data_IF_239990944060
#
_entry.id   IF_239990944060
#
_cell.length_a   1.000
_cell.length_b   1.000
_cell.length_c   1.000
_cell.angle_alpha   90.00
_cell.angle_beta   90.00
_cell.angle_gamma   90.00
#
_symmetry.space_group_name_H-M   'P 1'
#
loop_
_entity.id
_entity.type
_entity.pdbx_description
1 polymer ?
#
# COMPACT_ATOMS: atom_id res chain seq x y z
N UNK A 1 19.03 -30.02 -37.78
CA UNK A 1 17.77 -28.98 -37.04
C UNK A 1 17.72 -29.07 -35.39
N UNK A 2 18.55 -28.13 -34.53
CA UNK A 2 19.02 -28.21 -33.45
C UNK A 2 17.47 -27.23 -32.83
N UNK A 3 16.97 -28.22 -32.14
CA UNK A 3 15.69 -27.67 -31.29
C UNK A 3 16.03 -26.95 -30.02
N UNK A 4 16.31 -26.10 -29.61
CA UNK A 4 16.77 -25.09 -28.72
C UNK A 4 15.64 -25.11 -27.67
N UNK A 5 15.56 -26.04 -26.53
CA UNK A 5 14.97 -25.76 -25.21
C UNK A 5 15.44 -24.66 -24.56
N UNK A 6 14.50 -23.59 -24.85
CA UNK A 6 14.62 -22.47 -23.57
C UNK A 6 14.11 -22.99 -22.40
N UNK A 7 14.95 -23.18 -21.27
CA UNK A 7 14.78 -23.90 -20.34
C UNK A 7 15.26 -22.17 -19.83
N UNK A 8 13.56 -21.93 -19.07
CA UNK A 8 13.27 -20.57 -18.46
C UNK A 8 13.59 -21.20 -17.18
N UNK A 9 14.22 -20.50 -16.63
CA UNK A 9 14.76 -21.27 -15.21
C UNK A 9 13.38 -20.10 -14.13
N UNK A 10 13.26 -21.17 -13.37
CA UNK A 10 11.89 -20.82 -12.74
C UNK A 10 12.44 -19.15 -11.64
N UNK A 11 11.67 -18.48 -11.43
CA UNK A 11 11.10 -17.64 -10.30
C UNK A 11 9.75 -18.24 -9.95
N UNK A 12 9.15 -18.86 -10.42
CA UNK A 12 7.98 -19.13 -10.38
C UNK A 12 7.73 -20.38 -9.57
N UNK A 13 8.64 -21.18 -9.12
CA UNK A 13 7.83 -22.07 -7.90
C UNK A 13 8.27 -21.98 -6.87
N UNK A 14 9.31 -20.61 -6.47
CA UNK A 14 9.35 -20.47 -4.98
C UNK A 14 8.85 -19.86 -4.30
N UNK A 15 7.46 -19.03 -5.18
CA UNK A 15 6.70 -18.07 -4.47
C UNK A 15 5.37 -19.04 -4.90
N UNK A 16 4.79 -20.19 -5.73
CA UNK A 16 3.59 -20.65 -5.47
C UNK A 16 2.90 -20.43 -4.15
N UNK A 17 3.35 -21.06 -2.81
CA UNK A 17 3.34 -21.10 -1.72
C UNK A 17 3.11 -20.45 -1.03
N UNK A 18 3.76 -18.90 -1.18
CA UNK A 18 3.63 -17.77 -0.24
C UNK A 18 2.47 -16.88 -0.77
N UNK A 19 2.20 -17.32 -1.60
CA UNK A 19 0.47 -16.82 -2.40
C UNK A 19 -0.61 -17.34 -2.01
N UNK A 20 -0.33 -19.10 -1.79
CA UNK A 20 -1.75 -19.58 -1.44
C UNK A 20 -2.30 -19.02 -0.54
N UNK A 21 -3.34 -17.75 -0.43
CA UNK A 21 -4.51 -17.56 0.49
C UNK A 21 -4.72 -16.53 -0.04
N UNK A 22 -6.26 -16.39 0.55
CA UNK A 22 -6.76 -15.46 0.29
C UNK A 22 -7.91 -14.92 1.65
N UNK A 23 -7.80 -13.81 1.59
CA UNK A 23 -7.99 -12.52 3.05
C UNK A 23 -9.21 -12.15 2.53
N UNK A 24 -9.90 -12.16 1.30
CA UNK A 24 -11.39 -11.51 0.74
C UNK A 24 -11.29 -9.94 0.94
N UNK A 25 -10.62 -9.58 0.47
CA UNK A 25 -10.59 -8.11 0.21
C UNK A 25 -9.93 -7.39 2.06
N UNK A 26 -8.59 -7.61 2.68
CA UNK A 26 -8.83 -7.49 4.03
C UNK A 26 -7.35 -7.88 4.14
N UNK A 27 -6.52 -7.43 5.35
CA UNK A 27 -5.25 -7.85 5.84
C UNK A 27 -5.57 -8.49 7.29
N UNK A 28 -5.04 -9.62 7.35
CA UNK A 28 -4.26 -9.97 8.75
C UNK A 28 -2.98 -9.79 9.50
N UNK A 29 -2.78 -9.45 10.41
CA UNK A 29 -1.42 -9.48 11.27
C UNK A 29 -1.25 -10.79 12.29
N UNK A 30 -0.55 -11.49 12.14
CA UNK A 30 -0.22 -12.64 12.69
C UNK A 30 -0.15 -12.57 14.66
N UNK A 31 0.56 -11.83 15.23
CA UNK A 31 1.35 -11.95 16.32
C UNK A 31 -0.06 -10.98 17.24
N UNK A 32 -0.94 -10.84 16.33
CA UNK A 32 -2.30 -10.20 17.18
C UNK A 32 -3.70 -10.73 16.64
N UNK A 33 -3.52 -11.48 15.88
CA UNK A 33 -4.53 -12.32 15.14
C UNK A 33 -5.96 -11.81 14.65
N UNK A 34 -5.47 -10.22 14.88
CA UNK A 34 -6.60 -8.96 13.92
C UNK A 34 -6.62 -9.01 12.13
N UNK A 35 -7.65 -9.20 11.99
CA UNK A 35 -7.99 -8.89 10.56
C UNK A 35 -9.05 -7.86 10.86
N UNK A 36 -8.34 -7.09 9.49
CA UNK A 36 -9.16 -5.73 8.83
C UNK A 36 -9.54 -5.86 7.39
N UNK A 37 -10.87 -4.96 7.08
CA UNK A 37 -11.69 -5.27 6.10
C UNK A 37 -11.02 -4.18 5.14
N UNK A 38 -10.49 -4.23 4.10
CA UNK A 38 -10.54 -2.96 2.73
C UNK A 38 -11.14 -3.30 1.54
N UNK A 39 -12.32 -3.40 1.54
CA UNK A 39 -13.51 -3.72 0.57
C UNK A 39 -12.98 -2.90 -0.60
N UNK A 40 -11.99 -1.64 -0.59
CA UNK A 40 -11.83 -0.65 -1.65
C UNK A 40 -10.33 -0.37 -2.01
N UNK A 41 -9.86 -0.76 -3.54
CA UNK A 41 -8.74 -0.66 -4.07
C UNK A 41 -8.66 0.81 -5.38
N UNK A 42 -7.59 1.38 -5.15
CA UNK A 42 -7.66 2.82 -5.81
C UNK A 42 -6.25 2.66 -6.99
N UNK A 43 -6.10 2.63 -7.90
CA UNK A 43 -4.76 3.56 -8.34
C UNK A 43 -4.95 4.39 -8.66
N UNK A 44 -3.62 5.69 -8.24
CA UNK A 44 -3.48 6.55 -9.00
C UNK A 44 -3.21 7.11 -10.21
N UNK A 45 -3.63 7.47 -11.01
CA UNK A 45 -3.78 7.64 -12.77
C UNK A 45 -3.37 9.14 -12.78
N UNK A 46 -3.12 10.26 -11.85
CA UNK A 46 -2.89 11.47 -12.46
C UNK A 46 -1.07 11.46 -12.33
N UNK A 47 -0.33 11.53 -13.85
CA UNK A 47 1.01 11.67 -13.93
C UNK A 47 1.53 13.08 -13.11
N UNK A 48 1.16 13.56 -12.29
CA UNK A 48 2.01 14.15 -11.73
C UNK A 48 3.68 14.06 -10.78
N UNK A 49 3.54 12.81 -10.70
CA UNK A 49 4.83 11.77 -10.72
C UNK A 49 4.81 10.68 -12.12
N UNK A 50 6.30 10.28 -12.05
CA UNK A 50 6.23 9.12 -13.09
C UNK A 50 6.27 7.65 -12.21
N UNK A 51 5.33 7.69 -11.02
CA UNK A 51 5.22 6.74 -10.18
C UNK A 51 3.71 6.23 -10.09
N UNK A 52 3.52 4.50 -9.71
CA UNK A 52 2.29 4.07 -9.60
C UNK A 52 1.87 4.12 -8.13
N UNK A 53 0.95 4.69 -7.81
CA UNK A 53 0.51 4.50 -6.27
C UNK A 53 -0.62 3.88 -5.61
N UNK A 54 -1.27 2.96 -5.24
CA UNK A 54 -2.14 2.02 -4.82
C UNK A 54 -2.10 2.20 -3.72
N UNK A 55 -3.53 2.24 -3.12
CA UNK A 55 -4.36 2.49 -2.07
C UNK A 55 -5.64 1.69 -1.93
N UNK A 56 -5.14 0.71 -0.83
CA UNK A 56 -6.18 -0.15 0.09
C UNK A 56 -7.21 0.67 0.79
N UNK A 57 -8.24 0.68 0.73
CA UNK A 57 -9.18 1.23 2.28
C UNK A 57 -10.50 0.76 2.64
N UNK A 58 -10.65 0.98 3.55
CA UNK A 58 -11.98 0.52 4.32
C UNK A 58 -12.84 2.07 4.04
N UNK A 59 -12.37 3.42 3.72
CA UNK A 59 -13.57 4.12 3.28
C UNK A 59 -13.21 4.64 2.33
N UNK A 60 -13.56 5.76 1.79
CA UNK A 60 -14.19 6.12 0.23
C UNK A 60 -13.23 7.33 -0.39
N UNK A 61 -12.09 7.32 -1.11
CA UNK A 61 -11.49 8.22 -1.57
C UNK A 61 -11.93 9.66 -2.46
N UNK A 62 -13.53 8.79 -3.03
CA UNK A 62 -13.79 9.70 -4.31
C UNK A 62 -13.16 9.93 -4.99
N UNK A 63 -13.28 10.97 -6.30
CA UNK A 63 -12.44 11.29 -7.86
C UNK A 63 -11.01 11.94 -7.46
N UNK A 64 -10.92 12.00 -6.22
CA UNK A 64 -9.61 12.73 -5.91
C UNK A 64 -9.72 13.05 -4.33
N UNK A 65 -8.02 12.06 -4.14
CA UNK A 65 -7.79 12.72 -2.40
C UNK A 65 -6.85 13.83 -2.44
N UNK A 66 -7.04 14.80 -1.99
CA UNK A 66 -5.97 15.88 -2.23
C UNK A 66 -5.08 15.59 0.13
N UNK A 67 -4.10 15.82 -0.46
CA UNK A 67 -3.50 16.24 0.65
C UNK A 67 -2.69 17.04 1.09
N UNK A 68 -3.00 17.83 2.09
CA UNK A 68 -2.09 19.06 2.56
C UNK A 68 -1.48 18.95 3.80
N UNK A 69 -0.51 19.92 4.39
CA UNK A 69 -0.87 19.33 5.73
C UNK A 69 -0.58 18.38 6.82
N UNK A 70 -0.84 17.19 6.09
CA UNK A 70 -1.66 16.33 6.71
C UNK A 70 -3.38 16.00 6.76
N UNK A 71 -3.60 16.80 6.02
CA UNK A 71 -5.02 17.13 5.59
C UNK A 71 -5.53 16.04 4.33
N UNK A 72 -6.34 15.08 4.48
CA UNK A 72 -6.96 14.67 3.37
C UNK A 72 -8.36 14.38 3.17
N UNK A 73 -8.70 14.51 1.86
CA UNK A 73 -10.01 14.46 1.42
C UNK A 73 -11.14 13.66 1.23
N UNK A 74 -10.93 12.96 1.89
CA UNK A 74 -11.72 11.33 1.82
C UNK A 74 -13.19 11.86 2.45
N UNK A 75 -13.92 11.38 1.12
CA UNK A 75 -15.53 11.44 0.99
C UNK A 75 -15.79 10.79 1.82
N UNK A 76 -15.51 9.32 2.75
CA UNK A 76 -15.86 8.69 4.33
C UNK A 76 -14.41 8.35 4.40
N UNK A 77 -14.14 8.78 5.97
CA UNK A 77 -12.64 8.68 6.35
C UNK A 77 -12.07 7.33 6.25
N UNK A 78 -11.39 6.75 5.76
CA UNK A 78 -10.83 5.18 6.35
C UNK A 78 -10.61 4.97 7.64
N UNK A 79 -10.67 4.03 8.51
CA UNK A 79 -10.04 3.69 9.80
C UNK A 79 -8.66 2.69 9.65
N UNK A 80 -8.45 2.43 8.30
CA UNK A 80 -7.53 1.27 8.21
C UNK A 80 -7.05 1.68 6.24
N UNK A 81 -5.39 1.72 6.54
CA UNK A 81 -5.11 1.90 4.91
C UNK A 81 -4.21 0.78 4.66
N UNK A 82 -3.53 0.75 3.34
CA UNK A 82 -2.76 0.31 2.79
C UNK A 82 -2.05 1.37 1.75
N UNK A 83 -0.91 1.65 1.41
CA UNK A 83 -0.48 2.42 0.96
C UNK A 83 0.89 1.92 0.18
N UNK A 84 1.20 1.67 -1.15
CA UNK A 84 2.00 1.00 -1.82
C UNK A 84 2.31 2.11 -3.37
N UNK A 85 3.63 2.26 -3.22
CA UNK A 85 4.51 3.18 -4.23
C UNK A 85 5.23 2.48 -5.14
N UNK A 86 5.15 2.33 -6.34
CA UNK A 86 6.13 1.80 -7.05
C UNK A 86 7.05 2.88 -7.76
N UNK A 87 8.07 3.04 -8.11
CA UNK A 87 9.06 3.94 -8.69
C UNK A 87 9.20 3.44 -10.29
N UNK A 88 7.99 3.31 -10.75
CA UNK A 88 7.74 2.95 -12.25
C UNK A 88 6.35 3.53 -12.51
N UNK A 89 6.23 3.71 -14.13
CA UNK A 89 5.56 4.02 -14.58
C UNK A 89 4.04 3.40 -15.23
N UNK A 90 4.33 1.91 -15.22
CA UNK A 90 3.83 0.98 -15.64
C UNK A 90 4.02 -0.61 -14.80
N UNK A 91 2.48 -0.58 -14.50
CA UNK A 91 2.59 -2.28 -13.45
C UNK A 91 2.35 -3.16 -14.80
N UNK A 92 3.13 -4.55 -14.21
CA UNK A 92 2.21 -5.57 -15.18
C UNK A 92 2.09 -7.04 -14.07
N UNK A 93 1.75 -8.36 -14.92
CA UNK A 93 1.34 -9.46 -14.15
C UNK A 93 2.88 -9.48 -13.23
N UNK A 94 3.09 -10.06 -12.55
CA UNK A 94 4.51 -10.08 -11.58
C UNK A 94 4.35 -10.66 -9.89
N UNK A 95 5.66 -10.78 -9.73
CA UNK A 95 5.79 -10.84 -8.69
C UNK A 95 6.74 -10.11 -8.62
N UNK A 96 6.81 -9.04 -7.18
CA UNK A 96 7.56 -7.74 -7.02
C UNK A 96 8.14 -8.02 -5.51
N UNK A 97 9.33 -7.58 -5.49
CA UNK A 97 10.07 -7.55 -4.07
C UNK A 97 10.47 -6.43 -3.11
N UNK A 98 10.58 -6.25 -2.14
CA UNK A 98 10.97 -5.30 -1.40
C UNK A 98 11.92 -5.84 -0.16
N UNK A 99 12.88 -5.17 -0.08
CA UNK A 99 13.92 -6.22 1.40
C UNK A 99 14.59 -4.79 1.83
N UNK A 100 14.65 -4.41 2.86
CA UNK A 100 15.65 -3.38 3.61
C UNK A 100 16.97 -3.23 3.51
N UNK A 101 17.38 -3.98 3.09
CA UNK A 101 19.15 -4.34 2.70
C UNK A 101 19.37 -3.75 1.07
N UNK A 102 18.40 -3.95 0.45
CA UNK A 102 18.30 -3.92 -0.97
C UNK A 102 18.61 -2.17 -0.80
N UNK A 103 19.40 -1.63 -2.31
CA UNK A 103 19.76 -0.16 -2.76
C UNK A 103 18.66 -0.14 -3.29
N UNK A 104 17.63 -0.88 -3.86
CA UNK A 104 16.76 -0.49 -4.84
C UNK A 104 15.59 -1.32 -4.35
N UNK A 105 14.33 -1.06 -4.46
CA UNK A 105 13.02 -1.88 -3.92
C UNK A 105 12.27 -1.74 -5.36
N UNK A 106 11.53 -3.04 -5.84
CA UNK A 106 10.52 -2.50 -6.84
C UNK A 106 9.82 -1.48 -6.88
N UNK A 107 8.71 -1.30 -4.71
CA UNK A 107 8.07 -1.03 -4.44
C UNK A 107 8.44 -0.48 -2.93
N UNK A 108 7.71 0.74 -2.62
CA UNK A 108 7.63 0.81 -1.31
C UNK A 108 6.56 0.80 -0.42
N UNK A 109 6.36 0.60 0.74
CA UNK A 109 4.81 -0.22 1.50
C UNK A 109 4.58 0.69 3.12
N UNK A 110 3.14 0.85 2.86
CA UNK A 110 2.93 1.21 4.45
C UNK A 110 1.80 0.94 4.47
N UNK A 111 1.39 0.61 6.33
CA UNK A 111 -0.26 -0.42 6.15
C UNK A 111 -0.09 1.14 7.80
N UNK A 112 -1.23 1.18 7.63
CA UNK A 112 -1.72 2.05 9.12
C UNK A 112 -3.27 1.87 9.26
N UNK A 113 -3.19 1.51 10.45
CA UNK A 113 -5.30 1.77 11.28
C UNK A 113 -5.23 2.21 12.20
N UNK A 114 -6.33 2.10 12.59
CA UNK A 114 -6.86 3.06 13.80
C UNK A 114 -6.77 4.08 13.74
N UNK A 115 -6.97 4.83 12.39
CA UNK A 115 -7.04 6.34 12.11
C UNK A 115 -7.85 7.63 12.64
N UNK A 116 -7.99 8.36 12.61
CA UNK A 116 -8.67 9.21 13.33
C UNK A 116 -8.50 10.52 12.57
N UNK A 117 -9.83 10.85 12.19
CA UNK A 117 -9.50 12.16 11.30
C UNK A 117 -10.65 13.43 12.20
N UNK A 118 -10.98 14.92 12.21
CA UNK A 118 -11.33 15.41 12.76
C UNK A 118 -10.63 17.00 12.61
N UNK A 119 -11.52 18.05 13.29
CA UNK A 119 -10.96 19.72 12.83
C UNK A 119 -9.25 20.07 13.19
N UNK A 120 -8.91 20.40 12.39
CA UNK A 120 -7.53 21.21 12.69
C UNK A 120 -7.54 22.49 12.55
N UNK A 121 -6.64 22.88 13.40
CA UNK A 121 -6.55 24.42 13.88
C UNK A 121 -5.48 25.28 13.81
N UNK A 122 -4.82 26.08 13.40
CA UNK A 122 -3.53 26.16 13.37
C UNK A 122 -3.26 28.20 13.84
N UNK A 123 -2.29 28.09 14.52
CA UNK A 123 -2.60 29.34 15.38
C UNK A 123 -4.19 29.71 15.76
N UNK A 124 -4.57 28.83 16.48
CA UNK A 124 -5.91 28.78 16.89
C UNK A 124 -7.28 29.35 15.71
N UNK A 125 -6.94 29.10 14.51
CA UNK A 125 -7.80 29.67 13.24
C UNK A 125 -8.61 28.03 12.95
N UNK A 126 -9.65 27.81 12.36
CA UNK A 126 -9.98 26.70 11.87
C UNK A 126 -9.10 26.15 10.27
N UNK A 127 -8.72 25.57 9.98
CA UNK A 127 -7.94 25.29 8.60
C UNK A 127 -9.29 24.40 8.22
N UNK A 128 -9.03 23.10 8.43
CA UNK A 128 -10.35 22.20 8.22
C UNK A 128 -11.02 21.37 8.54
N UNK A 129 -12.17 20.59 8.36
CA UNK A 129 -13.00 19.68 9.40
C UNK A 129 -12.71 18.59 9.27
N UNK A 130 -11.29 18.08 8.29
CA UNK A 130 -11.00 16.70 7.89
C UNK A 130 -9.22 17.11 8.28
N UNK A 131 -8.54 16.45 8.96
CA UNK A 131 -7.27 16.02 8.83
C UNK A 131 -7.11 14.79 10.02
N UNK A 132 -5.92 14.46 9.02
CA UNK A 132 -5.80 13.26 10.18
C UNK A 132 -5.29 13.27 11.78
N UNK A 133 -5.66 13.25 12.56
CA UNK A 133 -5.50 13.96 14.02
C UNK A 133 -4.32 12.50 14.94
N UNK A 134 -5.13 11.14 14.48
CA UNK A 134 -4.31 10.18 14.73
C UNK A 134 -3.73 8.83 13.89
N UNK A 135 -3.00 8.35 13.92
CA UNK A 135 -2.43 6.90 13.24
C UNK A 135 -2.09 5.64 14.15
N UNK A 136 -1.78 4.51 13.53
CA UNK A 136 -1.04 3.48 14.25
C UNK A 136 -0.42 2.95 13.11
N UNK A 137 0.87 3.25 12.85
CA UNK A 137 1.26 1.97 12.08
C UNK A 137 1.71 1.03 12.20
N UNK A 138 1.46 0.35 11.07
CA UNK A 138 1.68 -1.37 11.67
C UNK A 138 2.80 -1.93 10.65
N UNK A 139 3.28 -1.70 9.82
CA UNK A 139 4.10 -1.76 8.96
C UNK A 139 4.62 -1.04 7.89
N UNK A 140 6.15 -0.58 8.07
CA UNK A 140 6.52 0.28 6.74
C UNK A 140 7.75 0.44 5.90
N UNK A 141 7.98 0.08 4.67
CA UNK A 141 8.84 -0.49 3.87
C UNK A 141 9.32 1.25 3.54
N UNK A 142 10.16 2.28 4.55
CA UNK A 142 10.56 3.01 4.19
C UNK A 142 11.38 4.03 5.62
N UNK A 143 12.52 4.44 5.11
CA UNK A 143 13.69 4.61 5.85
C UNK A 143 13.82 6.35 6.21
N UNK A 144 12.80 6.66 6.08
CA UNK A 144 12.59 8.03 6.40
C UNK A 144 12.54 8.77 7.75
N UNK A 145 12.04 8.14 8.60
CA UNK A 145 11.56 8.02 9.88
C UNK A 145 12.42 7.81 10.92
N UNK A 146 13.00 8.09 11.50
CA UNK A 146 13.45 7.54 12.86
C UNK A 146 12.78 7.30 14.25
N UNK A 147 11.69 6.07 13.65
CA UNK A 147 11.13 5.30 14.64
C UNK A 147 11.51 3.89 15.10
N UNK A 148 10.79 3.67 16.00
CA UNK A 148 11.52 2.48 16.95
C UNK A 148 11.08 1.49 16.43
N UNK A 149 12.00 0.81 15.10
CA UNK A 149 12.47 -0.42 15.00
C UNK A 149 11.52 -2.14 14.98
N UNK A 150 10.63 -1.79 15.67
CA UNK A 150 9.45 -3.06 15.33
C UNK A 150 8.44 -2.94 14.70
N UNK A 151 8.04 -1.67 13.53
CA UNK A 151 7.34 -1.73 12.49
C UNK A 151 7.97 -2.01 11.40
N UNK A 152 8.99 -1.50 11.18
CA UNK A 152 10.06 -1.93 10.13
C UNK A 152 9.88 -3.24 8.89
N UNK A 153 9.42 -3.10 8.31
CA UNK A 153 9.30 -4.41 6.90
C UNK A 153 10.91 -4.68 6.78
N UNK A 154 11.31 -5.42 6.74
CA UNK A 154 12.45 -6.28 5.98
C UNK A 154 12.11 -6.98 5.08
N UNK A 155 11.56 -7.57 5.00
CA UNK A 155 10.99 -8.20 3.67
C UNK A 155 9.70 -8.23 3.44
N UNK A 156 9.73 -7.67 1.91
CA UNK A 156 7.97 -8.07 1.04
C UNK A 156 7.91 -8.31 -0.04
N UNK A 157 6.96 -9.35 -0.44
CA UNK A 157 6.85 -9.70 -1.34
C UNK A 157 5.31 -9.73 -2.14
N UNK A 158 4.91 -8.66 -3.22
CA UNK A 158 3.64 -8.88 -3.84
C UNK A 158 3.65 -9.38 -5.38
N UNK A 159 2.35 -10.10 -5.08
CA UNK A 159 1.88 -10.75 -6.51
C UNK A 159 0.56 -9.89 -7.13
N UNK A 160 0.57 -9.70 -8.48
CA UNK A 160 -0.29 -8.69 -9.56
C UNK A 160 -0.34 -10.18 -10.16
N UNK A 161 -1.74 -10.15 -10.25
CA UNK A 161 -2.71 -11.47 -11.63
C UNK A 161 -3.82 -10.20 -11.96
N UNK A 162 -4.04 -10.95 -13.27
CA UNK A 162 -4.65 -10.45 -14.23
C UNK A 162 -4.93 -8.67 -13.96
N UNK A 163 -3.53 -7.94 -13.67
CA UNK A 163 -3.65 -6.49 -13.28
C UNK A 163 -4.58 -5.96 -14.71
N UNK A 164 -5.00 -4.77 -14.48
CA UNK A 164 -6.06 -3.41 -15.27
C UNK A 164 -7.18 -4.49 -15.66
N UNK A 165 -7.81 -5.32 -14.99
CA UNK A 165 -8.65 -6.16 -14.83
C UNK A 165 -10.04 -6.22 -13.90
N UNK A 166 -11.19 -6.21 -14.46
CA UNK A 166 -12.06 -6.32 -13.10
C UNK A 166 -11.79 -8.02 -12.51
N UNK A 167 -11.14 -9.07 -12.96
CA UNK A 167 -10.96 -10.16 -12.23
C UNK A 167 -9.49 -10.02 -11.40
N UNK A 168 -8.58 -8.96 -11.63
CA UNK A 168 -7.22 -8.60 -10.99
C UNK A 168 -7.35 -9.19 -9.50
N UNK A 169 -5.89 -10.06 -9.12
CA UNK A 169 -5.86 -9.70 -8.07
C UNK A 169 -4.71 -9.37 -7.32
N UNK A 170 -4.53 -9.02 -6.13
CA UNK A 170 -3.18 -8.61 -5.40
C UNK A 170 -3.38 -9.34 -4.37
N UNK A 171 -2.08 -9.79 -4.01
CA UNK A 171 -1.55 -10.36 -2.71
C UNK A 171 -0.09 -9.65 -2.37
N UNK A 172 -0.19 -9.86 -0.63
CA UNK A 172 1.19 -9.36 -0.35
C UNK A 172 1.34 -10.05 0.86
N UNK A 173 2.87 -10.38 1.24
CA UNK A 173 3.19 -10.38 2.21
C UNK A 173 4.14 -9.54 2.89
N UNK A 174 4.39 -9.48 4.15
CA UNK A 174 5.20 -8.85 4.76
C UNK A 174 5.54 -9.04 6.15
N UNK A 175 7.34 -9.25 5.93
CA UNK A 175 7.72 -9.79 7.33
C UNK A 175 8.49 -8.62 8.24
N UNK A 176 8.39 -8.36 9.10
CA UNK A 176 8.42 -6.98 9.77
C UNK A 176 9.69 -7.71 10.92
N UNK A 177 10.71 -6.34 11.35
CA UNK A 177 11.64 -6.46 11.96
C UNK A 177 11.26 -7.38 13.57
N UNK A 178 10.24 -6.95 13.61
CA UNK A 178 9.65 -8.11 15.12
C UNK A 178 9.29 -9.38 14.73
N UNK A 179 9.53 -9.83 13.58
CA UNK A 179 9.83 -11.43 13.38
C UNK A 179 8.07 -11.54 12.50
N UNK A 180 6.80 -10.40 13.18
CA UNK A 180 5.17 -10.76 12.82
C UNK A 180 5.29 -10.75 10.99
N UNK A 181 4.31 -10.94 10.82
CA UNK A 181 4.40 -11.14 9.61
C UNK A 181 2.33 -10.95 8.92
N UNK A 182 2.46 -9.88 8.37
CA UNK A 182 1.46 -9.21 7.47
C UNK A 182 0.94 -9.54 6.91
N UNK A 183 -0.42 -10.05 6.03
CA UNK A 183 -1.03 -10.70 5.05
C UNK A 183 -2.17 -10.01 4.35
N UNK A 184 -1.93 -9.36 2.95
CA UNK A 184 -3.49 -8.61 2.22
C UNK A 184 -3.15 -9.74 1.23
N UNK A 185 -5.11 -9.68 1.10
CA UNK A 185 -5.00 -9.80 -0.52
C UNK A 185 -6.31 -8.97 -0.80
N UNK A 186 -6.45 -8.51 -1.85
CA UNK A 186 -7.41 -7.82 -2.88
C UNK A 186 -7.52 -8.75 -4.45
N UNK A 187 -9.42 -9.07 -4.47
CA UNK A 187 -10.16 -9.10 -5.73
C UNK A 187 -11.21 -8.23 -5.99
N UNK A 188 -10.64 -7.83 -7.38
CA UNK A 188 -11.55 -6.52 -7.77
C UNK A 188 -11.02 -5.74 -8.64
N UNK A 189 -11.94 -4.68 -9.27
CA UNK A 189 -10.99 -3.71 -10.10
C UNK A 189 -10.64 -2.61 -9.28
N UNK A 190 -9.36 -2.08 -9.40
CA UNK A 190 -8.77 -1.12 -8.60
C UNK A 190 -9.28 0.48 -9.38
N UNK A 191 -10.37 1.42 -8.77
CA UNK A 191 -10.98 2.55 -8.82
C UNK A 191 -9.83 3.50 -9.30
N UNK A 192 -10.00 4.11 -10.55
CA UNK A 192 -8.86 5.10 -10.63
C UNK A 192 -9.20 6.45 -9.74
N UNK A 193 -8.18 7.18 -8.92
CA UNK A 193 -8.57 8.27 -7.98
C UNK A 193 -7.07 9.35 -8.74
N UNK A 194 -7.23 10.42 -8.53
CA UNK A 194 -6.61 11.55 -8.78
C UNK A 194 -5.88 11.65 -6.88
N UNK A 195 -4.37 11.12 -6.87
CA UNK A 195 -4.13 11.61 -6.05
C UNK A 195 -3.63 13.35 -5.90
N UNK A 196 -3.51 14.37 -4.99
CA UNK A 196 -3.10 15.54 -5.08
C UNK A 196 -2.14 16.24 -4.16
N UNK A 197 -1.11 15.79 -3.70
CA UNK A 197 -0.18 16.39 -2.97
C UNK A 197 0.36 17.92 -3.11
N UNK A 198 -0.33 18.95 -2.28
CA UNK A 198 0.34 20.48 -2.13
C UNK A 198 1.18 20.17 -1.31
N UNK A 199 2.34 20.93 -1.58
CA UNK A 199 3.66 20.95 -1.13
C UNK A 199 3.45 22.66 -0.30
N UNK A 200 2.90 23.19 1.10
CA UNK A 200 3.02 24.16 1.44
C UNK A 200 3.82 24.03 2.78
N UNK A 201 3.82 25.17 3.12
CA UNK A 201 4.87 25.50 4.16
C UNK A 201 4.09 25.17 5.34
N UNK A 202 4.13 23.89 6.01
CA UNK A 202 3.56 23.49 7.15
C UNK A 202 4.22 23.59 8.29
N UNK A 203 5.15 24.51 8.51
CA UNK A 203 6.03 24.61 9.45
C UNK A 203 5.65 25.19 11.03
#
# INVERSE_FOLDING_TARGET
MLLALFVSCGKGDVHSDLFDFDLDNGISIESTNTFLQLPKAYVDTAYQWDTIHLNLNDGSAGDSLVTECGSWSYEVNPTTTVEIWFMTESLEDGIYDFSHEAITNDFHIIVRRDLLFGPAFEFGNFVTENSMLSQNIVAQGFSNVSNTETIDVINASLQLVNYNTPSQVMRFVMELRSEDVVRGSYSGTFEPFRRVEFDSDCD
#
